data_IF_030806684477
#
_entry.id   IF_030806684477
#
_cell.length_a   1.000
_cell.length_b   1.000
_cell.length_c   1.000
_cell.angle_alpha   90.00
_cell.angle_beta   90.00
_cell.angle_gamma   90.00
#
_symmetry.space_group_name_H-M   'P 1'
#
loop_
_entity.id
_entity.type
_entity.pdbx_description
1 polymer ?
#
# COMPACT_ATOMS: atom_id res chain seq x y z
N UNK A 1 0.00 14.36 -21.51
CA UNK A 1 -0.07 13.57 -20.39
C UNK A 1 -1.11 14.27 -19.51
N UNK A 2 -1.23 13.41 -18.85
CA UNK A 2 -2.62 13.35 -17.86
C UNK A 2 -2.33 14.11 -16.56
N UNK A 3 -2.20 14.89 -16.22
CA UNK A 3 -1.91 15.40 -14.79
C UNK A 3 -3.41 15.07 -13.70
N UNK A 4 -4.49 14.59 -14.18
CA UNK A 4 -5.56 13.92 -13.42
C UNK A 4 -5.11 12.69 -13.02
N UNK A 5 -4.36 11.48 -13.86
CA UNK A 5 -3.86 10.41 -13.45
C UNK A 5 -3.29 10.75 -11.93
N UNK A 6 -2.27 11.53 -11.70
CA UNK A 6 -1.01 11.80 -11.16
C UNK A 6 -2.08 12.71 -10.20
N UNK A 7 -2.92 13.32 -10.35
CA UNK A 7 -3.60 13.78 -9.40
C UNK A 7 -4.37 12.83 -8.45
N UNK A 8 -5.18 12.18 -8.95
CA UNK A 8 -5.51 10.96 -8.15
C UNK A 8 -4.62 9.85 -7.49
N UNK A 9 -3.91 9.71 -7.87
CA UNK A 9 -2.81 9.19 -7.46
C UNK A 9 -2.27 9.49 -5.94
N UNK A 10 -2.59 11.27 -6.33
CA UNK A 10 -1.54 11.94 -5.02
C UNK A 10 -2.35 11.95 -3.72
N UNK A 11 -4.01 11.65 -4.29
CA UNK A 11 -4.92 11.72 -3.17
C UNK A 11 -4.90 10.15 -2.08
N UNK A 12 -4.22 10.98 -0.86
CA UNK A 12 -4.15 9.64 0.03
C UNK A 12 -4.64 10.23 1.58
N UNK A 13 -5.30 9.07 1.68
CA UNK A 13 -6.18 8.76 3.14
C UNK A 13 -5.59 8.18 4.37
N UNK A 14 -5.32 8.60 5.22
CA UNK A 14 -4.70 8.20 6.20
C UNK A 14 -5.76 6.92 6.93
N UNK A 15 -5.25 5.95 7.20
CA UNK A 15 -6.34 5.20 8.06
C UNK A 15 -5.50 4.41 8.84
N UNK A 16 -6.81 3.79 9.53
CA UNK A 16 -6.66 3.34 11.59
C UNK A 16 -6.04 1.60 11.22
N UNK A 17 -5.80 1.26 12.61
CA UNK A 17 -5.02 0.18 12.48
C UNK A 17 -5.44 -1.12 11.74
N UNK A 18 -7.08 -0.74 11.29
CA UNK A 18 -7.81 -2.31 11.04
C UNK A 18 -7.57 -2.64 9.38
N UNK A 19 -6.76 -1.25 9.08
CA UNK A 19 -6.25 -1.48 7.71
C UNK A 19 -4.82 -2.02 7.53
N UNK A 20 -5.24 -2.92 6.32
CA UNK A 20 -3.51 -4.07 6.30
C UNK A 20 -3.60 -4.20 4.39
N UNK A 21 -2.68 -5.13 4.51
CA UNK A 21 -2.12 -5.98 3.10
C UNK A 21 -1.77 -6.77 3.28
N UNK A 22 -2.07 -8.14 2.27
CA UNK A 22 -1.07 -9.22 2.47
C UNK A 22 -0.66 -9.45 1.32
N UNK A 23 0.58 -9.97 0.76
CA UNK A 23 0.95 -10.29 -0.72
C UNK A 23 2.23 -11.16 -0.43
N UNK A 24 2.65 -11.53 -1.44
CA UNK A 24 3.62 -12.57 -1.93
C UNK A 24 5.19 -11.85 -2.54
N UNK A 25 6.22 -12.37 -1.87
CA UNK A 25 7.25 -12.05 -2.19
C UNK A 25 7.89 -12.87 -2.44
N UNK A 26 8.08 -13.11 -3.71
CA UNK A 26 9.43 -14.62 -4.30
C UNK A 26 8.66 -15.46 -3.35
N UNK A 27 7.76 -16.04 -3.19
CA UNK A 27 7.15 -17.38 -2.96
C UNK A 27 6.75 -17.28 -0.96
N UNK A 28 7.22 -15.91 -0.57
CA UNK A 28 6.87 -15.77 0.55
C UNK A 28 5.43 -14.86 0.88
N UNK A 29 4.53 -15.51 1.58
CA UNK A 29 3.20 -14.82 2.11
C UNK A 29 3.61 -13.88 3.04
N UNK A 30 3.18 -12.35 3.13
CA UNK A 30 3.28 -11.51 4.44
C UNK A 30 2.07 -11.58 4.39
N UNK A 31 1.26 -11.48 5.47
CA UNK A 31 -0.26 -11.12 5.86
C UNK A 31 0.08 -9.89 7.46
N UNK A 32 -1.25 -9.24 7.45
CA UNK A 32 -1.76 -8.48 8.35
C UNK A 32 -0.71 -7.31 8.17
N UNK A 33 0.06 -6.92 7.38
CA UNK A 33 0.86 -5.73 7.21
C UNK A 33 -0.01 -4.82 6.99
N UNK A 34 0.37 -3.45 8.28
CA UNK A 34 -0.38 -2.39 8.56
C UNK A 34 0.15 -1.73 7.50
N UNK A 35 -0.91 -0.61 6.92
CA UNK A 35 -0.24 0.42 6.08
C UNK A 35 -1.06 2.03 7.07
N UNK A 36 -0.39 2.55 6.65
CA UNK A 36 -1.06 4.02 7.41
C UNK A 36 -1.47 4.74 6.29
N UNK A 37 -1.49 4.64 5.43
CA UNK A 37 -2.40 5.52 4.35
C UNK A 37 -2.77 4.85 2.89
N UNK A 38 -3.17 5.43 2.32
CA UNK A 38 -4.09 4.58 0.77
C UNK A 38 -4.25 5.17 0.03
N UNK A 39 -3.94 5.28 -1.48
CA UNK A 39 -4.05 6.25 -2.45
C UNK A 39 -5.21 5.01 -3.47
N UNK A 40 -5.81 5.47 -4.55
CA UNK A 40 -6.11 4.91 -5.42
C UNK A 40 -5.01 4.06 -6.21
N UNK A 41 -3.37 4.99 -5.98
CA UNK A 41 -2.42 4.00 -6.91
C UNK A 41 -1.93 3.60 -6.22
N UNK A 42 -1.46 3.59 -4.61
CA UNK A 42 -0.58 2.70 -3.64
C UNK A 42 -1.11 3.40 -2.16
N UNK A 43 -0.05 2.33 -1.35
CA UNK A 43 -0.34 2.61 0.05
C UNK A 43 1.24 2.85 0.46
N UNK A 44 1.03 3.46 2.03
CA UNK A 44 2.32 3.39 2.71
C UNK A 44 2.57 2.60 3.60
N UNK A 45 3.00 1.28 3.55
CA UNK A 45 2.82 -0.05 4.75
C UNK A 45 4.14 0.46 5.34
N UNK A 46 3.92 -0.77 6.80
CA UNK A 46 5.05 -0.92 7.68
C UNK A 46 5.41 -2.33 7.84
N UNK A 47 6.51 -2.75 7.88
CA UNK A 47 7.60 -3.61 7.68
C UNK A 47 8.74 -3.85 8.69
N UNK A 48 8.82 -4.66 9.36
CA UNK A 48 9.87 -4.46 10.42
C UNK A 48 11.18 -4.67 9.92
N UNK A 49 12.16 -3.98 10.81
CA UNK A 49 13.50 -3.34 10.35
C UNK A 49 14.05 -5.03 10.02
N UNK A 50 13.90 -5.95 10.03
CA UNK A 50 14.65 -6.99 10.18
C UNK A 50 13.89 -7.20 8.42
N UNK A 51 13.21 -6.91 7.81
CA UNK A 51 13.16 -7.32 6.94
C UNK A 51 13.24 -6.47 6.15
N UNK A 52 13.21 -5.05 5.96
CA UNK A 52 13.05 -4.12 5.19
C UNK A 52 14.02 -4.09 4.42
N UNK A 53 15.40 -5.03 4.29
CA UNK A 53 16.66 -5.00 3.29
C UNK A 53 15.73 -5.91 2.33
N UNK A 54 14.59 -7.25 2.49
CA UNK A 54 13.70 -7.25 1.35
C UNK A 54 12.91 -6.95 0.51
N UNK A 55 12.93 -5.57 0.37
CA UNK A 55 12.11 -4.72 0.46
C UNK A 55 12.49 -3.19 -0.48
N UNK A 56 13.27 -3.31 -1.38
CA UNK A 56 14.24 -2.71 -1.95
C UNK A 56 13.32 -1.96 -2.88
N UNK A 57 13.30 -0.89 -3.41
CA UNK A 57 12.69 -0.12 -4.69
C UNK A 57 12.75 -1.02 -5.79
N UNK A 58 11.59 -0.99 -6.81
CA UNK A 58 11.41 -2.29 -7.97
C UNK A 58 10.58 -3.18 -7.15
N UNK A 59 10.76 -3.99 -6.18
CA UNK A 59 10.82 -5.49 -5.63
C UNK A 59 9.31 -5.48 -6.15
N UNK A 60 8.61 -6.46 -6.81
CA UNK A 60 7.29 -6.93 -7.10
C UNK A 60 7.04 -7.51 -5.88
N UNK A 61 5.71 -7.14 -5.99
CA UNK A 61 4.70 -7.54 -4.62
C UNK A 61 3.47 -8.08 -5.17
N UNK A 62 3.11 -9.62 -5.25
CA UNK A 62 2.62 -10.14 -6.08
C UNK A 62 1.44 -10.58 -5.29
N UNK A 63 0.21 -10.92 -5.98
CA UNK A 63 -0.82 -11.06 -5.10
C UNK A 63 -1.76 -10.42 -3.85
N UNK A 64 -1.27 -8.78 -3.88
CA UNK A 64 -1.18 -8.01 -3.17
C UNK A 64 -3.14 -7.80 -3.07
N UNK A 65 -3.48 -8.22 -1.15
CA UNK A 65 -4.96 -8.00 -1.53
C UNK A 65 -4.96 -6.84 -0.23
N UNK A 66 -6.08 -5.96 -0.77
CA UNK A 66 -6.34 -5.23 0.70
C UNK A 66 -7.64 -5.51 1.43
N UNK A 67 -6.81 -5.71 2.95
CA UNK A 67 -7.23 -6.46 3.95
C UNK A 67 -8.31 -5.03 4.76
N UNK A 68 -9.50 -5.14 4.37
CA UNK A 68 -10.65 -4.33 4.72
C UNK A 68 -11.73 -4.93 3.86
N UNK A 69 -13.01 -4.93 5.00
CA UNK A 69 -14.14 -5.14 4.87
C UNK A 69 -14.41 -4.23 3.29
N UNK A 70 -14.83 -3.08 3.20
CA UNK A 70 -14.66 -2.22 2.38
C UNK A 70 -14.14 -2.17 1.33
N UNK A 71 -12.84 -2.92 1.07
CA UNK A 71 -12.33 -2.79 0.05
C UNK A 71 -12.32 -3.56 -1.10
N UNK A 72 -11.92 -3.61 -2.44
CA UNK A 72 -12.21 -4.84 -3.11
C UNK A 72 -11.11 -5.53 -2.25
N UNK A 73 -11.12 -6.80 -2.87
CA UNK A 73 -10.37 -8.33 -2.87
C UNK A 73 -9.72 -8.67 -3.96
N UNK A 74 -10.11 -7.98 -4.95
CA UNK A 74 -9.58 -8.61 -6.52
C UNK A 74 -7.37 -8.73 -6.28
N UNK A 75 -6.78 -9.50 -6.46
CA UNK A 75 -5.37 -8.96 -6.37
C UNK A 75 -4.79 -8.44 -7.13
N UNK A 76 -4.10 -7.42 -6.91
CA UNK A 76 -3.31 -6.50 -7.29
C UNK A 76 -1.47 -6.97 -7.55
N UNK A 77 -1.17 -6.21 -8.53
CA UNK A 77 0.42 -6.74 -8.85
C UNK A 77 0.87 -4.95 -8.37
N UNK A 78 1.58 -4.77 -7.45
CA UNK A 78 2.67 -3.82 -6.80
C UNK A 78 4.02 -3.81 -6.88
N UNK A 79 4.22 -2.98 -6.94
CA UNK A 79 6.16 -2.91 -6.48
C UNK A 79 6.30 -1.74 -5.46
N UNK A 80 7.59 -2.04 -4.78
CA UNK A 80 8.15 -0.89 -3.84
C UNK A 80 8.57 0.34 -4.32
N UNK A 81 8.00 1.14 -4.43
CA UNK A 81 8.49 2.73 -5.00
C UNK A 81 9.32 3.05 -4.36
N UNK A 82 9.51 3.71 -3.14
CA UNK A 82 10.45 4.05 -2.14
C UNK A 82 10.36 3.47 -0.63
N UNK A 83 11.71 3.40 0.21
CA UNK A 83 11.78 2.90 1.10
C UNK A 83 12.20 3.96 2.75
N UNK A 84 11.20 4.33 3.55
CA UNK A 84 11.77 5.32 4.67
C UNK A 84 12.14 4.93 5.38
N UNK A 85 13.47 5.67 6.17
CA UNK A 85 14.01 4.87 7.28
C UNK A 85 15.05 3.56 6.89
N UNK A 86 16.27 3.86 6.79
CA UNK A 86 16.92 3.00 6.77
C UNK A 86 17.10 1.87 7.69
N UNK A 87 17.45 0.99 7.79
CA UNK A 87 17.53 -0.10 8.88
C UNK A 87 18.58 0.59 9.85
N UNK A 88 18.10 0.93 10.75
CA UNK A 88 18.57 1.44 11.72
C UNK A 88 19.01 -0.24 12.54
N UNK A 89 19.98 -0.70 12.77
CA UNK A 89 20.53 -1.92 13.25
C UNK A 89 20.23 -1.65 14.51
N UNK A 90 20.14 -0.58 15.49
CA UNK A 90 19.94 -0.88 16.91
C UNK A 90 18.64 -0.94 17.21
N UNK A 91 17.47 -1.39 16.18
CA UNK A 91 16.21 -2.01 17.22
C UNK A 91 15.69 -2.69 16.71
N UNK A 92 15.78 -4.04 16.10
CA UNK A 92 15.24 -4.90 15.54
C UNK A 92 13.51 -5.12 15.49
N UNK A 93 12.98 -4.41 16.76
CA UNK A 93 11.83 -4.26 16.92
C UNK A 93 11.02 -3.05 16.04
N UNK A 94 12.21 -2.17 15.61
CA UNK A 94 11.64 -1.12 14.61
C UNK A 94 10.92 -1.35 13.47
N UNK A 95 10.31 -0.03 12.82
CA UNK A 95 9.48 -0.48 12.12
C UNK A 95 9.79 0.60 11.06
N UNK A 96 9.95 -0.33 9.41
CA UNK A 96 10.14 0.94 8.38
C UNK A 96 9.16 0.43 7.86
N UNK A 97 9.45 2.27 6.82
CA UNK A 97 7.97 2.44 5.97
C UNK A 97 8.56 2.38 5.05
N UNK A 98 7.84 1.36 3.96
CA UNK A 98 7.67 1.19 2.35
C UNK A 98 6.51 1.88 1.67
N UNK A 99 6.61 2.47 0.89
CA UNK A 99 5.93 2.79 -0.20
C UNK A 99 5.62 2.23 -1.31
N UNK A 100 4.41 1.82 -1.32
CA UNK A 100 3.64 0.42 -2.45
C UNK A 100 3.00 1.46 -3.68
N UNK A 101 3.51 1.22 -4.79
CA UNK A 101 2.52 1.25 -5.86
C UNK A 101 1.95 0.54 -6.77
N UNK A 102 1.07 0.42 -6.57
CA UNK A 102 -0.24 -0.45 -7.47
C UNK A 102 -0.03 -0.41 -9.26
N UNK A 103 0.52 -1.35 -9.49
CA UNK A 103 1.07 -1.60 -11.03
C UNK A 103 -0.41 -2.01 -12.34
N UNK A 104 -0.82 -3.26 -11.25
CA UNK A 104 -2.19 -3.59 -12.17
C UNK A 104 -3.70 -3.84 -11.25
N UNK A 105 -4.62 -3.60 -11.78
CA UNK A 105 -5.28 -3.98 -10.82
C UNK A 105 -6.44 -4.44 -11.91
N UNK A 106 -7.58 -5.30 -11.78
CA UNK A 106 -8.76 -5.54 -12.54
C UNK A 106 -9.35 -4.03 -12.37
N UNK A 107 -10.31 -3.83 -13.46
CA UNK A 107 -11.18 -2.36 -14.28
C UNK A 107 -11.54 -1.85 -12.52
N UNK A 108 -12.67 -3.01 -12.25
CA UNK A 108 -13.67 -3.27 -11.32
C UNK A 108 -13.00 -2.53 -10.10
N UNK A 109 -12.01 -3.31 -9.84
CA UNK A 109 -11.40 -3.13 -8.50
C UNK A 109 -11.01 -1.20 -8.25
N UNK A 110 -10.44 -1.17 -9.81
CA UNK A 110 -10.01 -0.35 -9.23
C UNK A 110 -10.72 1.18 -9.37
N UNK A 111 -11.81 1.08 -10.16
CA UNK A 111 -12.60 2.00 -9.75
C UNK A 111 -13.79 1.72 -8.14
N UNK A 112 -13.85 0.84 -7.79
CA UNK A 112 -13.81 0.17 -6.30
C UNK A 112 -13.03 1.28 -5.38
N UNK A 113 -11.85 0.93 -5.75
CA UNK A 113 -10.86 1.85 -4.89
C UNK A 113 -11.06 2.93 -5.01
N UNK A 114 -10.98 3.69 -6.27
CA UNK A 114 -11.25 4.97 -6.56
C UNK A 114 -12.57 5.83 -5.77
N UNK A 115 -13.40 5.11 -5.88
CA UNK A 115 -14.85 5.61 -5.30
C UNK A 115 -14.45 5.76 -3.64
N UNK A 116 -14.55 4.73 -3.00
CA UNK A 116 -13.51 4.67 -1.68
C UNK A 116 -13.06 5.77 -0.99
N UNK A 117 -11.86 5.74 -2.12
CA UNK A 117 -10.57 6.88 -1.42
C UNK A 117 -11.24 8.21 -1.42
N UNK A 118 -12.35 8.41 -2.87
CA UNK A 118 -12.64 9.81 -3.00
C UNK A 118 -13.77 9.92 -2.05
N UNK A 119 -14.80 9.11 -1.45
CA UNK A 119 -15.77 9.37 -0.26
C UNK A 119 -14.84 9.50 0.51
N UNK A 120 -14.32 8.79 1.46
CA UNK A 120 -13.20 8.67 2.49
C UNK A 120 -12.33 10.19 2.39
N UNK A 121 -11.89 10.91 1.38
CA UNK A 121 -11.76 12.10 2.01
C UNK A 121 -12.47 13.21 1.57
N UNK A 122 -13.68 12.97 0.93
CA UNK A 122 -14.69 14.17 1.52
C UNK A 122 -15.06 14.10 3.01
N UNK A 123 -15.30 13.20 3.75
CA UNK A 123 -15.70 12.60 4.91
C UNK A 123 -14.87 12.91 6.27
N UNK A 124 -13.40 13.04 5.45
CA UNK A 124 -12.29 13.47 6.40
C UNK A 124 -11.99 15.33 6.35
N UNK A 125 -12.69 15.61 4.97
CA UNK A 125 -12.63 17.06 4.90
C UNK A 125 -14.06 17.80 5.36
N UNK A 126 -14.74 17.27 5.44
CA UNK A 126 -15.96 17.69 5.93
C UNK A 126 -15.87 17.24 7.63
#
# INVERSE_FOLDING_TARGET
MSTFADRRDTLRIIVGPDFGIAFRRKGHDYRDVRITNLSAGGCFALVGARDARLFERGVVLDDLVLMHPELPKAPIIAAVSYVLGGPSTADPMEMVGIGVQFQDMDDAAQKALDAWVSAANTAQLG
#
